data_IF_404538825668
#
_entry.id   IF_404538825668
#
_cell.length_a   1.000
_cell.length_b   1.000
_cell.length_c   1.000
_cell.angle_alpha   90.00
_cell.angle_beta   90.00
_cell.angle_gamma   90.00
#
_symmetry.space_group_name_H-M   'P 1'
#
loop_
_entity.id
_entity.type
_entity.pdbx_description
1 polymer ?
#
# COMPACT_ATOMS: atom_id res chain seq x y z
N UNK A 1 -27.72 -18.88 -50.67
CA UNK A 1 -26.98 -18.48 -49.19
C UNK A 1 -26.73 -19.13 -48.25
N UNK A 2 -25.05 -19.37 -48.12
CA UNK A 2 -24.58 -20.10 -47.29
C UNK A 2 -24.93 -20.43 -45.86
N UNK A 3 -25.74 -21.30 -45.53
CA UNK A 3 -26.31 -21.86 -44.26
C UNK A 3 -25.23 -21.82 -43.38
N UNK A 4 -24.68 -21.10 -42.32
CA UNK A 4 -23.82 -20.97 -41.55
C UNK A 4 -24.04 -22.53 -40.83
N UNK A 5 -22.79 -23.28 -41.22
CA UNK A 5 -22.64 -24.71 -39.94
C UNK A 5 -23.29 -24.52 -38.53
N UNK A 6 -24.02 -24.76 -37.93
CA UNK A 6 -24.78 -24.70 -36.51
C UNK A 6 -23.52 -25.22 -35.75
N UNK A 7 -22.77 -25.83 -35.93
CA UNK A 7 -21.18 -25.98 -34.64
C UNK A 7 -20.42 -24.53 -35.01
N UNK A 8 -20.40 -23.74 -36.06
CA UNK A 8 -19.76 -22.90 -35.69
C UNK A 8 -20.71 -21.78 -34.70
N UNK A 9 -21.92 -21.53 -34.72
CA UNK A 9 -22.82 -20.38 -34.28
C UNK A 9 -22.89 -21.01 -32.55
N UNK A 10 -22.90 -22.39 -32.08
CA UNK A 10 -22.73 -23.38 -31.02
C UNK A 10 -21.45 -22.39 -30.15
N UNK A 11 -20.06 -22.70 -30.90
CA UNK A 11 -18.51 -22.38 -30.80
C UNK A 11 -18.18 -20.89 -30.62
N UNK A 12 -19.30 -19.88 -31.17
CA UNK A 12 -19.01 -18.41 -31.10
C UNK A 12 -19.91 -17.86 -29.85
N UNK A 13 -21.07 -18.55 -29.95
CA UNK A 13 -21.99 -18.49 -28.23
C UNK A 13 -21.74 -18.96 -27.06
N UNK A 14 -20.59 -19.83 -27.35
CA UNK A 14 -20.12 -20.93 -26.36
C UNK A 14 -18.80 -19.42 -25.69
N UNK A 15 -18.13 -19.16 -26.94
CA UNK A 15 -16.63 -18.01 -26.34
C UNK A 15 -17.70 -16.78 -25.93
N UNK A 16 -18.72 -16.41 -26.33
CA UNK A 16 -19.39 -15.04 -25.99
C UNK A 16 -19.77 -15.30 -24.26
N UNK A 17 -20.59 -16.51 -23.80
CA UNK A 17 -20.46 -17.18 -22.74
C UNK A 17 -19.07 -16.77 -21.67
N UNK A 18 -17.84 -17.75 -22.30
CA UNK A 18 -16.82 -17.41 -21.38
C UNK A 18 -16.60 -16.16 -21.24
N UNK A 19 -16.68 -15.41 -22.23
CA UNK A 19 -15.78 -13.79 -22.56
C UNK A 19 -16.68 -12.66 -20.99
N UNK A 20 -18.22 -13.62 -21.10
CA UNK A 20 -19.20 -12.87 -20.26
C UNK A 20 -18.54 -13.39 -18.47
N UNK A 21 -18.09 -14.37 -18.51
CA UNK A 21 -17.84 -15.02 -17.44
C UNK A 21 -16.69 -14.28 -16.84
N UNK A 22 -15.37 -14.47 -17.83
CA UNK A 22 -14.51 -13.66 -17.49
C UNK A 22 -14.31 -12.30 -16.79
N UNK A 23 -15.13 -11.36 -17.59
CA UNK A 23 -15.83 -9.91 -17.62
C UNK A 23 -16.50 -10.04 -15.92
N UNK A 24 -17.19 -10.84 -15.74
CA UNK A 24 -17.86 -10.33 -14.52
C UNK A 24 -16.63 -11.23 -13.31
N UNK A 25 -16.18 -12.00 -13.51
CA UNK A 25 -14.92 -12.35 -12.69
C UNK A 25 -13.80 -11.71 -12.43
N UNK A 26 -13.64 -10.68 -13.37
CA UNK A 26 -12.61 -9.44 -13.39
C UNK A 26 -13.47 -8.49 -12.65
N UNK A 27 -14.38 -8.15 -12.96
CA UNK A 27 -15.13 -6.97 -12.07
C UNK A 27 -15.35 -7.12 -10.76
N UNK A 28 -15.54 -8.52 -10.40
CA UNK A 28 -15.09 -8.50 -8.38
C UNK A 28 -13.95 -8.66 -8.35
N UNK A 29 -13.08 -9.11 -9.20
CA UNK A 29 -12.03 -8.85 -8.89
C UNK A 29 -11.01 -7.88 -8.26
N UNK A 30 -11.46 -6.63 -9.22
CA UNK A 30 -11.26 -5.05 -9.13
C UNK A 30 -11.60 -4.95 -7.75
N UNK A 31 -13.12 -5.21 -7.66
CA UNK A 31 -13.86 -4.57 -6.35
C UNK A 31 -12.96 -4.89 -5.36
N UNK A 32 -12.51 -6.43 -5.06
CA UNK A 32 -11.76 -6.83 -3.84
C UNK A 32 -10.61 -6.12 -3.76
N UNK A 33 -9.76 -5.73 -5.30
CA UNK A 33 -8.22 -5.00 -4.90
C UNK A 33 -8.56 -3.30 -4.51
N UNK A 34 -9.76 -3.24 -5.18
CA UNK A 34 -10.20 -1.68 -4.42
C UNK A 34 -10.49 -1.67 -2.72
N UNK A 35 -10.93 -3.02 -2.67
CA UNK A 35 -10.93 -2.86 -0.67
C UNK A 35 -9.77 -2.91 -0.23
N UNK A 36 -8.94 -3.65 -0.57
CA UNK A 36 -7.45 -3.89 -0.83
C UNK A 36 -6.59 -2.81 -0.56
N UNK A 37 -6.64 -1.93 -1.24
CA UNK A 37 -6.20 -0.68 -1.28
C UNK A 37 -6.38 -0.10 -0.20
N UNK A 38 -8.02 0.54 -0.08
CA UNK A 38 -8.62 0.86 1.46
C UNK A 38 -7.75 0.41 2.66
N UNK A 39 -7.82 -0.93 2.41
CA UNK A 39 -7.59 -1.49 3.84
C UNK A 39 -6.42 -1.15 4.09
N UNK A 40 -4.66 -1.59 3.43
CA UNK A 40 -3.63 -1.25 2.93
C UNK A 40 -3.73 0.64 3.74
N UNK A 41 -4.30 1.30 2.79
CA UNK A 41 -4.22 3.01 3.38
C UNK A 41 -4.55 3.25 4.74
N UNK A 42 -5.67 1.98 5.21
CA UNK A 42 -5.68 2.39 6.78
C UNK A 42 -5.03 2.01 7.81
N UNK A 43 -4.10 0.81 6.96
CA UNK A 43 -2.92 0.10 7.88
C UNK A 43 -1.21 1.37 7.83
N UNK A 44 -1.53 2.08 6.58
CA UNK A 44 -0.05 3.01 6.81
C UNK A 44 -0.62 3.80 7.43
N UNK A 45 -1.97 4.74 7.47
CA UNK A 45 -2.02 5.25 8.97
C UNK A 45 -1.97 5.29 10.28
N UNK A 46 -2.17 3.90 10.45
CA UNK A 46 -2.45 3.03 11.57
C UNK A 46 -0.78 3.06 11.83
N UNK A 47 -0.11 2.34 11.13
CA UNK A 47 1.72 2.12 11.59
C UNK A 47 2.37 3.50 11.82
N UNK A 48 2.11 4.60 10.91
CA UNK A 48 2.53 5.95 11.39
C UNK A 48 1.91 6.75 12.53
N UNK A 49 1.25 6.26 12.78
CA UNK A 49 0.58 6.63 14.19
C UNK A 49 0.85 5.83 15.12
N UNK A 50 0.82 4.72 15.17
CA UNK A 50 1.87 3.94 16.32
C UNK A 50 3.57 4.16 16.53
N UNK A 51 4.30 5.01 15.21
CA UNK A 51 5.29 5.44 15.26
C UNK A 51 5.59 6.58 15.97
N UNK A 52 4.41 7.44 16.29
CA UNK A 52 4.37 8.49 17.06
C UNK A 52 4.55 8.24 18.18
N UNK A 53 3.31 7.62 18.73
CA UNK A 53 2.87 6.81 19.51
C UNK A 53 3.74 5.84 20.62
N UNK A 54 4.48 5.13 19.99
CA UNK A 54 5.84 4.36 20.70
C UNK A 54 6.78 5.83 20.89
N UNK A 55 7.01 6.40 19.78
CA UNK A 55 8.54 7.31 19.89
C UNK A 55 8.22 8.32 20.82
N UNK A 56 6.73 8.94 21.00
CA UNK A 56 6.69 10.19 22.15
C UNK A 56 6.29 9.52 23.48
N UNK A 57 6.61 8.08 23.98
CA UNK A 57 6.53 7.71 25.03
C UNK A 57 4.46 7.77 25.42
N UNK A 58 4.06 7.52 24.42
CA UNK A 58 2.21 7.91 24.51
C UNK A 58 2.08 8.79 25.04
N UNK A 59 2.80 10.39 25.07
CA UNK A 59 2.36 11.19 25.30
C UNK A 59 1.82 12.20 24.04
N UNK A 60 1.97 11.67 22.57
CA UNK A 60 1.68 12.09 21.56
C UNK A 60 0.51 11.05 20.75
N UNK A 61 -0.65 11.19 19.88
CA UNK A 61 -1.31 10.74 18.99
C UNK A 61 -2.15 9.07 19.69
N UNK A 62 -2.05 9.48 20.99
CA UNK A 62 -3.18 8.48 21.92
C UNK A 62 -4.08 7.94 21.28
N UNK A 63 -4.68 9.22 21.37
CA UNK A 63 -6.47 9.63 20.51
C UNK A 63 -6.61 9.45 19.14
N UNK A 64 -5.88 9.81 18.53
CA UNK A 64 -5.86 9.52 16.73
C UNK A 64 -5.66 8.06 16.71
N UNK A 65 -4.57 7.26 17.43
CA UNK A 65 -4.88 5.99 17.02
C UNK A 65 -5.81 5.16 17.73
N UNK A 66 -6.42 5.27 19.09
CA UNK A 66 -7.58 4.83 19.20
C UNK A 66 -8.90 4.99 18.12
N UNK A 67 -9.04 6.52 17.22
CA UNK A 67 -9.75 6.48 16.18
C UNK A 67 -9.35 5.90 14.93
N UNK A 68 -8.17 5.87 14.74
CA UNK A 68 -7.89 4.66 13.48
C UNK A 68 -7.68 3.88 13.80
N UNK A 69 -7.83 2.79 14.79
CA UNK A 69 -7.97 1.43 14.96
C UNK A 69 -9.37 0.84 14.49
N UNK A 70 -10.59 1.00 15.16
CA UNK A 70 -11.59 1.59 14.23
C UNK A 70 -11.77 1.26 12.27
N UNK A 71 -11.02 2.39 12.39
CA UNK A 71 -11.41 2.22 10.92
C UNK A 71 -10.79 1.48 9.95
N UNK A 72 -9.36 0.81 10.70
CA UNK A 72 -8.67 -0.08 10.18
C UNK A 72 -9.67 -1.61 10.21
N UNK A 73 -10.05 -1.78 11.43
CA UNK A 73 -11.06 -3.01 11.29
C UNK A 73 -12.06 -2.64 10.44
N UNK A 74 -13.13 -1.67 10.13
CA UNK A 74 -14.23 -1.42 9.11
C UNK A 74 -13.38 -1.79 7.51
N UNK A 75 -11.94 -1.09 7.35
CA UNK A 75 -11.18 -1.80 5.94
C UNK A 75 -10.71 -2.97 5.91
N UNK A 76 -10.59 -3.66 7.09
CA UNK A 76 -10.50 -5.23 7.34
C UNK A 76 -11.87 -5.99 7.01
N UNK A 77 -12.69 -5.81 7.75
CA UNK A 77 -13.92 -6.09 7.36
C UNK A 77 -14.35 -6.11 6.15
N UNK A 78 -14.43 -5.43 5.41
CA UNK A 78 -14.68 -4.78 4.31
C UNK A 78 -13.70 -5.54 3.09
N UNK A 79 -12.89 -5.62 3.18
CA UNK A 79 -12.13 -6.62 2.21
C UNK A 79 -12.19 -8.05 2.88
N UNK A 80 -12.49 -8.75 3.73
CA UNK A 80 -12.86 -9.94 4.16
C UNK A 80 -14.29 -10.49 3.69
N UNK A 81 -14.95 -9.42 3.63
CA UNK A 81 -16.27 -9.87 3.20
C UNK A 81 -16.12 -9.60 1.24
N UNK A 82 -15.48 -8.87 0.84
CA UNK A 82 -15.23 -8.75 -0.50
C UNK A 82 -14.60 -9.99 -1.50
N UNK A 83 -13.13 -10.42 -0.39
CA UNK A 83 -13.22 -11.84 -0.95
C UNK A 83 -13.86 -12.80 -0.72
N UNK A 84 -14.50 -13.13 0.57
CA UNK A 84 -15.35 -14.43 0.40
C UNK A 84 -16.79 -14.17 -0.72
N UNK A 85 -17.60 -13.04 -0.94
CA UNK A 85 -18.15 -12.79 -2.36
C UNK A 85 -17.34 -13.46 -3.71
N UNK A 86 -16.09 -12.76 -3.30
CA UNK A 86 -15.18 -12.59 -5.14
C UNK A 86 -14.82 -14.34 -5.50
N UNK A 87 -14.23 -14.69 -4.20
CA UNK A 87 -13.63 -16.02 -4.52
C UNK A 87 -13.84 -17.14 -3.85
N UNK A 88 -14.67 -17.15 -2.52
CA UNK A 88 -15.29 -18.42 -2.12
C UNK A 88 -17.18 -18.51 -2.28
N UNK A 89 -17.10 -19.10 -3.74
CA UNK A 89 -18.34 -19.41 -4.35
C UNK A 89 -18.21 -20.86 -5.11
N UNK A 90 -19.82 -21.32 -4.59
CA UNK A 90 -19.91 -23.10 -5.01
C UNK A 90 -18.74 -23.74 -6.44
N UNK A 91 -18.57 -22.56 -7.32
CA UNK A 91 -18.13 -22.85 -8.78
C UNK A 91 -16.25 -22.71 -8.75
N UNK A 92 -15.91 -22.46 -7.93
CA UNK A 92 -14.43 -21.76 -8.08
C UNK A 92 -13.53 -22.16 -8.83
N UNK A 93 -13.57 -21.11 -9.69
CA UNK A 93 -12.69 -21.90 -10.92
C UNK A 93 -10.95 -22.09 -10.35
N UNK A 94 -10.64 -23.29 -11.36
CA UNK A 94 -9.64 -24.18 -10.82
C UNK A 94 -8.12 -23.23 -10.84
N UNK A 95 -7.95 -22.30 -11.44
CA UNK A 95 -7.04 -21.28 -12.42
C UNK A 95 -6.04 -20.21 -11.58
N UNK A 96 -6.08 -20.45 -10.40
CA UNK A 96 -6.06 -19.04 -9.44
C UNK A 96 -5.22 -19.85 -8.13
N UNK A 97 -4.20 -20.85 -8.52
CA UNK A 97 -3.72 -21.51 -7.01
C UNK A 97 -2.68 -20.24 -6.16
N UNK A 98 -1.86 -19.65 -7.49
CA UNK A 98 -1.18 -18.59 -6.86
C UNK A 98 -1.74 -17.71 -6.18
N UNK A 99 -2.60 -17.02 -6.87
CA UNK A 99 -3.46 -15.98 -6.05
C UNK A 99 -4.08 -16.36 -4.86
N UNK A 100 -4.95 -17.76 -4.79
CA UNK A 100 -4.97 -17.94 -3.51
C UNK A 100 -4.09 -18.31 -1.95
N UNK A 101 -3.39 -19.09 -2.40
CA UNK A 101 -1.45 -19.29 -1.54
C UNK A 101 -1.26 -17.56 -0.98
N UNK A 102 -1.00 -16.44 -1.90
CA UNK A 102 -0.84 -14.99 -1.65
C UNK A 102 -1.90 -14.60 -0.63
N UNK A 103 -3.17 -14.73 -0.57
CA UNK A 103 -4.54 -14.33 0.00
C UNK A 103 -4.37 -15.15 1.09
N UNK A 104 -4.09 -16.17 1.47
CA UNK A 104 -4.16 -17.31 2.09
C UNK A 104 -2.92 -17.06 3.63
N UNK A 105 -1.61 -16.58 2.59
CA UNK A 105 -0.12 -15.94 3.70
C UNK A 105 -0.59 -14.87 4.17
N UNK A 106 -0.62 -13.93 3.15
CA UNK A 106 -1.51 -12.98 3.64
C UNK A 106 -2.68 -12.21 4.39
N UNK A 107 -3.52 -13.18 5.00
CA UNK A 107 -4.56 -13.44 5.81
C UNK A 107 -4.03 -13.76 7.38
N UNK A 108 -2.80 -14.91 7.06
CA UNK A 108 -2.31 -15.34 8.42
C UNK A 108 -1.55 -14.30 8.59
N UNK A 109 -0.59 -13.67 8.08
CA UNK A 109 0.13 -12.92 8.33
C UNK A 109 -0.72 -11.59 9.35
N UNK A 110 -2.44 -11.12 8.99
CA UNK A 110 -2.91 -10.45 9.97
C UNK A 110 -3.65 -10.95 10.82
N UNK A 111 -3.67 -12.53 11.53
CA UNK A 111 -3.91 -12.60 12.77
C UNK A 111 -3.02 -12.30 13.90
N UNK A 112 -1.68 -11.70 13.24
CA UNK A 112 -0.84 -11.25 14.22
C UNK A 112 -1.22 -9.58 14.35
N UNK A 113 -1.82 -9.24 13.67
CA UNK A 113 -2.08 -7.91 13.70
C UNK A 113 -3.19 -6.88 15.37
N UNK A 114 -3.88 -8.25 15.83
CA UNK A 114 -4.38 -7.99 17.07
C UNK A 114 -3.19 -7.85 18.23
N UNK A 115 -1.74 -8.70 18.16
CA UNK A 115 -1.42 -8.92 18.93
C UNK A 115 -0.24 -7.65 18.76
N UNK A 116 0.22 -7.41 17.98
CA UNK A 116 0.98 -5.74 17.07
C UNK A 116 0.25 -4.98 18.20
N UNK A 117 -0.88 -4.60 17.95
CA UNK A 117 -1.92 -3.66 18.41
C UNK A 117 -1.55 -3.63 20.31
N UNK A 118 -1.70 -4.42 20.78
CA UNK A 118 -1.90 -4.82 22.11
C UNK A 118 -0.26 -4.49 22.23
N UNK A 119 0.93 -5.36 21.86
CA UNK A 119 2.63 -4.95 22.07
C UNK A 119 2.44 -2.94 22.10
N UNK A 120 2.03 -2.65 21.01
CA UNK A 120 2.07 -1.03 20.93
C UNK A 120 1.24 -0.73 22.22
N UNK A 121 0.25 -0.84 22.31
CA UNK A 121 -0.57 -0.63 23.33
C UNK A 121 0.11 -0.51 25.11
N UNK A 122 1.08 -1.55 25.15
CA UNK A 122 1.69 -1.75 26.69
C UNK A 122 3.08 -1.15 25.92
N UNK A 123 3.59 -0.40 25.30
CA UNK A 123 5.05 -0.18 24.57
C UNK A 123 5.74 -1.55 24.77
N UNK A 124 5.25 -2.38 24.61
CA UNK A 124 6.29 -3.65 24.66
C UNK A 124 6.94 -4.16 23.47
N UNK A 125 7.00 -2.94 22.48
CA UNK A 125 7.52 -3.25 21.08
C UNK A 125 8.43 -1.46 20.71
N UNK A 126 9.29 -1.85 20.54
CA UNK A 126 9.95 -0.72 19.68
C UNK A 126 9.52 -0.25 18.26
N UNK A 127 9.65 1.18 18.57
CA UNK A 127 8.68 1.90 17.08
C UNK A 127 9.11 1.36 15.62
N UNK A 128 10.40 1.02 15.92
CA UNK A 128 11.12 0.21 14.34
C UNK A 128 10.78 -0.66 14.34
N UNK A 129 10.31 -1.86 15.46
CA UNK A 129 9.89 -3.05 15.24
C UNK A 129 8.21 -2.92 14.77
N UNK A 130 7.65 -2.26 15.66
CA UNK A 130 6.47 -2.03 14.98
C UNK A 130 6.24 -1.38 13.36
N UNK A 131 7.05 -0.47 13.37
CA UNK A 131 7.46 -0.03 12.04
C UNK A 131 7.35 -1.16 10.91
N UNK A 132 8.41 -2.23 11.54
CA UNK A 132 8.90 -3.16 10.48
C UNK A 132 7.36 -4.43 9.87
N UNK A 133 7.34 -4.94 11.81
CA UNK A 133 5.86 -5.30 11.47
C UNK A 133 4.65 -5.08 10.45
N UNK A 134 4.02 -3.85 10.70
CA UNK A 134 3.31 -3.03 9.74
C UNK A 134 3.85 -3.48 8.16
N UNK A 135 4.83 -2.82 8.05
CA UNK A 135 5.70 -3.05 6.81
C UNK A 135 5.73 -3.99 5.97
N UNK A 136 6.04 -5.14 6.67
CA UNK A 136 6.11 -6.78 5.95
C UNK A 136 4.54 -7.00 5.87
N UNK A 137 3.42 -6.83 6.44
CA UNK A 137 2.38 -6.71 6.16
C UNK A 137 1.80 -5.86 5.31
N UNK A 138 2.04 -5.13 4.97
CA UNK A 138 1.63 -4.26 3.62
C UNK A 138 2.33 -5.00 2.38
N UNK A 139 3.22 -5.05 2.64
CA UNK A 139 4.13 -5.90 1.58
C UNK A 139 3.44 -7.02 1.12
N UNK A 140 2.90 -8.02 1.88
CA UNK A 140 2.31 -9.39 1.66
C UNK A 140 0.98 -8.95 0.80
N UNK A 141 0.11 -8.05 1.31
CA UNK A 141 -1.09 -7.52 0.52
C UNK A 141 -1.13 -7.02 -0.86
N UNK A 142 0.13 -5.85 -0.63
CA UNK A 142 0.06 -5.39 -2.18
C UNK A 142 0.59 -6.64 -3.06
N UNK A 143 1.64 -7.80 -2.77
CA UNK A 143 1.46 -8.77 -3.76
C UNK A 143 0.27 -9.63 -4.14
N UNK A 144 -1.05 -9.42 -3.28
CA UNK A 144 -2.54 -9.86 -3.91
C UNK A 144 -2.50 -8.70 -5.31
N UNK A 145 -2.50 -7.65 -5.51
CA UNK A 145 -2.29 -6.88 -6.45
C UNK A 145 -1.69 -7.41 -8.08
N UNK A 146 -0.64 -7.82 -7.53
CA UNK A 146 0.65 -7.93 -8.67
C UNK A 146 -0.10 -9.41 -9.37
N UNK A 147 0.22 -10.16 -8.46
CA UNK A 147 -0.60 -11.54 -8.37
C UNK A 147 -2.15 -11.63 -9.41
N UNK A 148 -2.91 -10.64 -9.05
CA UNK A 148 -4.13 -10.47 -9.81
C UNK A 148 -4.09 -9.68 -11.07
N UNK A 149 -2.81 -9.01 -11.30
CA UNK A 149 -2.19 -8.46 -12.33
C UNK A 149 -1.73 -9.50 -13.63
N UNK A 150 -0.98 -10.14 -12.59
CA UNK A 150 -0.51 -11.47 -13.59
C UNK A 150 -1.57 -12.10 -14.26
N UNK A 151 -2.52 -12.34 -13.17
CA UNK A 151 -3.48 -13.44 -13.46
C UNK A 151 -4.78 -12.89 -14.44
N UNK A 152 -4.74 -11.62 -15.22
CA UNK A 152 -5.60 -10.56 -15.66
C UNK A 152 -5.81 -10.91 -17.33
N UNK A 153 -6.78 -11.07 -17.59
CA UNK A 153 -7.04 -11.41 -19.06
C UNK A 153 -6.94 -10.21 -20.10
N UNK A 154 -7.52 -8.48 -19.79
CA UNK A 154 -7.57 -7.83 -20.30
C UNK A 154 -6.25 -6.73 -20.38
N UNK A 155 -5.93 -6.63 -21.22
CA UNK A 155 -4.62 -5.95 -20.96
C UNK A 155 -4.64 -4.23 -20.71
N UNK A 156 -5.77 -3.48 -20.32
CA UNK A 156 -6.50 -2.63 -20.10
C UNK A 156 -6.47 -2.44 -18.67
N UNK A 157 -7.16 -3.62 -18.14
CA UNK A 157 -6.97 -3.92 -16.42
C UNK A 157 -5.70 -4.31 -15.62
N UNK A 158 -4.83 -5.38 -16.85
CA UNK A 158 -3.39 -5.49 -16.21
C UNK A 158 -2.72 -4.21 -16.06
N UNK A 159 -2.86 -3.20 -17.40
CA UNK A 159 -1.91 -1.92 -16.77
C UNK A 159 -2.57 -0.72 -15.77
N UNK A 160 -3.72 -1.32 -15.56
CA UNK A 160 -4.39 -0.36 -14.45
C UNK A 160 -3.72 -0.80 -13.31
N UNK A 161 -4.08 -2.22 -12.74
CA UNK A 161 -3.63 -2.93 -11.86
C UNK A 161 -2.25 -2.76 -11.74
N UNK A 162 -1.27 -2.71 -12.50
CA UNK A 162 0.16 -2.43 -12.40
C UNK A 162 0.10 -0.77 -11.85
N UNK A 163 -0.30 0.13 -12.83
CA UNK A 163 -0.31 1.00 -12.38
C UNK A 163 -0.78 1.39 -10.85
N UNK A 164 -2.31 0.88 -10.36
CA UNK A 164 -2.39 0.70 -9.26
C UNK A 164 -1.44 0.15 -7.81
N UNK A 165 -0.52 -0.52 -8.17
CA UNK A 165 0.46 -1.25 -7.20
C UNK A 165 1.21 0.02 -7.34
N UNK A 166 1.58 0.24 -8.21
CA UNK A 166 2.96 1.44 -8.22
C UNK A 166 2.84 2.66 -7.61
N UNK A 167 1.61 3.22 -7.87
CA UNK A 167 0.85 4.01 -6.88
C UNK A 167 1.32 3.73 -5.25
N UNK A 168 0.78 2.80 -5.18
CA UNK A 168 0.08 2.12 -3.44
C UNK A 168 2.05 1.72 -2.89
N UNK A 169 3.04 1.22 -3.78
CA UNK A 169 3.88 1.33 -3.42
C UNK A 169 4.96 2.64 -3.47
N UNK A 170 4.46 3.41 -4.26
CA UNK A 170 5.43 5.04 -3.75
C UNK A 170 4.80 5.60 -2.93
N UNK A 171 3.48 5.37 -2.03
CA UNK A 171 3.00 5.61 -1.19
C UNK A 171 3.66 5.21 -0.15
N UNK A 172 3.72 3.73 0.00
CA UNK A 172 4.37 2.65 0.80
C UNK A 172 5.67 3.03 1.40
N UNK A 173 7.01 3.40 0.17
CA UNK A 173 8.07 4.20 0.33
C UNK A 173 8.05 5.45 0.76
N UNK A 174 6.97 6.47 0.86
CA UNK A 174 6.84 7.90 1.32
C UNK A 174 6.68 7.44 2.38
N UNK A 175 5.76 6.63 2.94
CA UNK A 175 5.86 6.26 4.51
C UNK A 175 6.73 6.03 4.99
N UNK A 176 7.41 4.94 4.81
CA UNK A 176 8.92 4.77 5.29
C UNK A 176 9.93 5.70 5.69
N UNK A 177 9.88 6.31 4.42
CA UNK A 177 11.03 7.76 4.85
C UNK A 177 10.69 8.60 5.74
N UNK A 178 8.89 8.78 5.85
CA UNK A 178 8.77 9.68 6.52
C UNK A 178 8.51 9.19 8.50
N UNK A 179 8.72 8.01 8.55
CA UNK A 179 9.22 7.10 9.84
C UNK A 179 10.73 7.09 9.72
N UNK A 180 11.25 7.21 9.05
CA UNK A 180 13.05 7.11 9.37
C UNK A 180 13.64 8.71 9.32
N UNK A 181 13.02 9.41 8.66
CA UNK A 181 13.45 10.80 8.96
C UNK A 181 12.77 11.67 10.25
N UNK A 182 11.63 11.11 10.01
CA UNK A 182 10.94 11.72 11.83
C UNK A 182 12.09 11.22 12.86
N UNK A 183 12.13 9.62 12.96
CA UNK A 183 13.18 9.07 13.82
C UNK A 183 14.74 9.75 14.10
N UNK A 184 15.16 10.39 12.80
CA UNK A 184 16.68 10.89 12.33
C UNK A 184 16.78 12.53 12.97
N UNK A 185 15.62 13.17 12.80
CA UNK A 185 15.48 14.49 13.72
C UNK A 185 15.35 14.39 15.08
N UNK A 186 14.05 13.26 15.58
CA UNK A 186 14.17 13.31 16.61
C UNK A 186 15.54 12.92 17.82
N UNK A 187 16.27 12.04 17.32
CA UNK A 187 17.21 11.39 17.71
C UNK A 187 18.90 12.74 17.54
N UNK A 188 18.59 13.38 16.67
CA UNK A 188 19.28 14.45 16.06
C UNK A 188 20.67 13.52 15.69
N UNK A 189 20.38 12.56 15.58
CA UNK A 189 21.37 11.85 14.88
C UNK A 189 21.49 11.67 13.01
N UNK A 190 22.04 11.94 12.19
CA UNK A 190 22.37 11.66 10.91
C UNK A 190 23.19 10.71 10.29
N UNK A 191 23.29 9.31 10.41
CA UNK A 191 24.59 8.17 10.61
C UNK A 191 24.65 8.33 9.11
N UNK A 192 25.47 8.01 8.31
CA UNK A 192 25.89 7.54 6.96
C UNK A 192 24.71 6.61 6.37
N UNK A 193 24.25 5.84 7.21
CA UNK A 193 23.52 4.57 6.80
C UNK A 193 22.33 4.25 7.07
N UNK A 194 21.64 5.93 8.15
CA UNK A 194 20.52 6.58 7.72
C UNK A 194 19.74 7.62 6.56
N UNK A 195 21.34 8.25 6.07
CA UNK A 195 21.02 8.92 4.95
C UNK A 195 20.85 7.82 3.75
N UNK A 196 21.49 7.41 3.62
CA UNK A 196 21.65 6.36 2.68
C UNK A 196 20.12 5.57 2.19
N UNK A 197 19.79 4.91 3.85
CA UNK A 197 18.42 4.46 3.91
C UNK A 197 17.14 5.51 3.20
N UNK A 198 17.30 6.70 3.68
CA UNK A 198 16.69 7.98 3.14
C UNK A 198 16.48 8.33 1.63
N UNK A 199 17.74 8.09 0.90
CA UNK A 199 18.29 8.19 -0.01
C UNK A 199 17.58 7.15 -1.01
N UNK A 200 17.34 5.61 -0.73
CA UNK A 200 16.89 4.68 -1.15
C UNK A 200 15.41 4.74 -0.97
N UNK A 201 14.63 5.27 0.07
CA UNK A 201 13.34 5.53 -0.30
C UNK A 201 12.76 5.98 -1.23
N UNK A 202 13.34 7.44 -1.26
CA UNK A 202 13.07 8.38 -2.72
C UNK A 202 12.91 7.73 -3.82
N UNK A 203 14.82 7.32 -3.72
CA UNK A 203 14.89 6.63 -5.49
C UNK A 203 13.66 5.65 -5.57
N UNK A 204 13.07 4.91 -4.66
CA UNK A 204 11.98 3.63 -5.07
C UNK A 204 10.91 4.16 -5.13
N UNK A 205 10.62 5.49 -4.02
CA UNK A 205 9.13 6.54 -4.50
C UNK A 205 8.87 6.80 -6.04
N UNK A 206 10.66 7.34 -6.45
CA UNK A 206 10.62 7.97 -7.94
C UNK A 206 10.40 7.14 -8.69
N UNK A 207 11.10 5.88 -8.83
CA UNK A 207 10.63 4.44 -9.66
C UNK A 207 9.46 3.79 -9.80
N UNK A 208 9.17 3.57 -8.51
CA UNK A 208 7.24 3.66 -8.15
C UNK A 208 6.53 4.42 -9.17
N UNK A 209 6.93 6.13 -8.97
CA UNK A 209 5.51 6.67 -9.64
C UNK A 209 6.12 7.25 -11.19
N UNK A 210 7.25 6.88 -11.35
CA UNK A 210 7.52 6.52 -12.96
C UNK A 210 6.92 5.44 -13.67
N UNK A 211 6.63 4.34 -12.92
CA UNK A 211 5.85 3.26 -13.71
C UNK A 211 4.55 3.29 -13.48
N UNK A 212 3.89 4.28 -12.60
CA UNK A 212 2.65 4.73 -12.09
C UNK A 212 2.29 6.13 -13.28
N UNK A 213 3.14 6.42 -13.92
CA UNK A 213 3.04 6.94 -15.10
C UNK A 213 3.02 6.58 -16.58
N UNK A 214 3.35 5.56 -16.51
CA UNK A 214 3.55 5.08 -17.77
C UNK A 214 2.23 4.26 -17.83
N UNK A 215 2.00 3.77 -16.95
CA UNK A 215 0.42 2.97 -17.09
C UNK A 215 -0.76 3.31 -17.11
N UNK A 216 -0.90 4.54 -17.18
CA UNK A 216 -2.34 5.33 -16.52
C UNK A 216 -2.40 6.66 -17.90
N UNK A 217 -3.33 6.90 -17.58
CA UNK A 217 -4.54 8.18 -18.58
C UNK A 217 -4.29 9.29 -18.46
N UNK A 218 -4.29 10.02 -19.10
CA UNK A 218 -4.37 11.18 -19.09
C UNK A 218 -5.12 12.27 -17.83
N UNK A 219 -5.90 11.50 -17.95
CA UNK A 219 -7.13 11.99 -16.42
C UNK A 219 -5.95 11.87 -15.25
N UNK A 220 -6.09 10.49 -14.73
CA UNK A 220 -4.96 10.51 -13.63
C UNK A 220 -3.78 10.98 -13.42
N UNK A 221 -2.96 11.03 -14.44
CA UNK A 221 -1.55 12.24 -14.92
C UNK A 221 -1.84 13.23 -13.90
N UNK A 222 -3.28 13.74 -14.42
CA UNK A 222 -3.27 15.42 -14.19
C UNK A 222 -4.18 15.64 -12.72
N UNK A 223 -4.65 14.35 -11.90
CA UNK A 223 -4.96 14.58 -10.78
C UNK A 223 -3.07 13.99 -9.92
N UNK A 224 -2.95 12.71 -10.44
CA UNK A 224 -1.14 13.20 -9.75
C UNK A 224 -0.43 14.16 -9.83
N UNK A 225 -0.31 15.10 -10.53
CA UNK A 225 0.53 16.30 -10.88
C UNK A 225 -0.30 17.29 -10.18
N UNK A 226 -1.64 17.21 -9.98
CA UNK A 226 -2.17 18.14 -8.93
C UNK A 226 -1.54 18.29 -7.37
N UNK A 227 -1.66 16.57 -7.23
CA UNK A 227 -0.62 16.16 -5.52
C UNK A 227 0.56 16.57 -5.47
N UNK A 228 1.78 16.40 -6.56
CA UNK A 228 3.18 16.52 -7.06
C UNK A 228 3.47 18.21 -6.39
N UNK A 229 2.28 18.84 -7.25
CA UNK A 229 2.50 20.68 -7.08
C UNK A 229 2.38 20.82 -6.11
N UNK A 230 1.69 19.99 -5.06
CA UNK A 230 1.26 20.92 -3.65
C UNK A 230 2.26 21.04 -2.59
N UNK A 231 2.20 22.72 -1.95
CA UNK A 231 3.23 23.33 -1.69
C UNK A 231 3.72 22.30 -0.28
N UNK A 232 3.27 21.41 0.23
CA UNK A 232 3.24 20.73 1.18
C UNK A 232 5.01 19.94 0.71
N UNK A 233 4.71 19.58 -0.23
CA UNK A 233 6.28 18.41 -1.02
C UNK A 233 7.16 19.33 -1.28
N UNK A 234 6.99 20.39 -1.43
CA UNK A 234 8.18 21.66 -1.38
C UNK A 234 8.58 21.56 -0.40
N UNK A 235 8.17 21.68 0.84
CA UNK A 235 8.71 21.47 2.22
C UNK A 235 9.28 20.01 2.71
N UNK A 236 8.98 19.14 2.22
CA UNK A 236 9.40 17.76 2.14
C UNK A 236 10.96 17.88 1.31
N UNK A 237 10.47 18.71 0.69
CA UNK A 237 11.82 19.08 -0.42
C UNK A 237 13.23 19.60 -0.02
N UNK A 238 12.77 20.89 0.69
CA UNK A 238 13.45 21.39 1.89
C UNK A 238 14.49 20.45 3.02
N UNK A 239 13.55 20.40 3.41
CA UNK A 239 13.92 19.19 4.78
C UNK A 239 14.74 18.12 4.21
N UNK A 240 14.41 17.28 3.21
CA UNK A 240 15.17 16.07 2.59
C UNK A 240 16.75 17.09 2.13
N UNK A 241 16.61 18.05 1.87
CA UNK A 241 18.17 18.53 1.40
C UNK A 241 18.66 18.96 2.61
N UNK A 242 18.19 19.34 3.86
CA UNK A 242 18.94 19.57 5.07
C UNK A 242 19.38 18.32 5.60
N UNK A 243 18.51 17.05 5.55
CA UNK A 243 18.60 16.22 6.07
C UNK A 243 20.03 15.60 5.66
N UNK A 244 20.02 15.91 3.81
CA UNK A 244 21.34 15.20 3.50
C UNK A 244 22.64 15.88 4.16
N UNK A 245 22.76 17.37 4.16
CA UNK A 245 24.18 18.63 4.67
C UNK A 245 24.28 18.45 5.80
N UNK A 246 23.45 17.70 6.61
CA UNK A 246 23.77 17.78 8.46
C UNK A 246 24.12 16.92 8.46
N UNK A 247 25.62 16.69 9.31
CA UNK A 247 26.67 15.96 10.16
C UNK A 247 26.58 15.83 11.47
N UNK A 248 26.13 14.30 11.94
CA UNK A 248 26.46 14.27 13.61
C UNK A 248 27.45 15.44 14.11
N UNK A 249 28.30 15.84 13.89
CA UNK A 249 28.89 17.10 14.54
C UNK A 249 28.23 18.45 14.47
N UNK A 250 27.67 18.90 13.46
CA UNK A 250 26.60 20.52 13.16
C UNK A 250 25.07 19.29 13.80
N UNK A 251 25.00 18.75 14.34
CA UNK A 251 23.31 18.61 15.25
C UNK A 251 23.01 19.66 16.09
N UNK A 252 22.87 20.84 16.20
CA UNK A 252 21.92 21.46 17.03
C UNK A 252 20.88 20.97 17.13
N UNK A 253 20.12 20.83 18.46
CA UNK A 253 18.76 20.34 18.42
C UNK A 253 17.74 20.35 17.75
N UNK A 254 17.31 19.45 16.28
CA UNK A 254 16.67 19.63 15.58
C UNK A 254 15.35 18.86 15.83
N UNK A 255 15.41 18.55 17.45
CA UNK A 255 13.89 17.63 17.68
C UNK A 255 13.06 18.14 17.35
N UNK A 256 12.71 19.56 17.34
CA UNK A 256 11.46 19.89 16.98
C UNK A 256 11.10 19.86 15.56
N UNK A 257 12.00 19.78 14.35
CA UNK A 257 11.95 19.10 13.07
C UNK A 257 11.05 17.87 12.78
N UNK A 258 11.43 17.33 13.59
CA UNK A 258 10.62 15.50 13.68
C UNK A 258 9.05 15.93 13.32
N UNK A 259 8.51 16.66 14.39
CA UNK A 259 7.19 17.03 13.99
C UNK A 259 6.84 17.60 12.55
N UNK A 260 7.58 18.70 12.12
CA UNK A 260 7.45 19.60 11.08
C UNK A 260 7.42 18.62 9.67
N UNK A 261 8.34 17.27 10.02
CA UNK A 261 8.84 16.11 8.89
C UNK A 261 7.65 14.86 8.95
N UNK A 262 7.19 14.81 10.23
CA UNK A 262 5.80 14.12 10.14
C UNK A 262 4.94 14.76 9.77
N UNK A 263 4.38 15.58 10.03
CA UNK A 263 2.69 16.32 9.19
C UNK A 263 2.97 16.79 8.17
#
# INVERSE_FOLDING_TARGET
MATSNPLTKQFLLAAKYQEIHALKQLQNSCASLTKLGDFVHQLQKERAMSNIFLASNRERFKSQLQEQIPLSNSAQTDFYDSLKQTFINDNADTGHTRLFNLITYSLQALDALPVLRNQIAQQNISAVHATQSFTQLIASLLNIILEAADGASDPKITRLLVAFFNFMQGKEYAGQERACGAQAFAASKFTTEQKQQLAHFVQEQNHSFDFFKEYTDAHLLKCFGTLTTHQVNNQVEQLRSLLQKLDDENAQPLSQLSEVWYE
#
